data_IF_080618117522
#
_entry.id   IF_080618117522
#
_cell.length_a   1.000
_cell.length_b   1.000
_cell.length_c   1.000
_cell.angle_alpha   90.00
_cell.angle_beta   90.00
_cell.angle_gamma   90.00
#
_symmetry.space_group_name_H-M   'P 1'
#
loop_
_entity.id
_entity.type
_entity.pdbx_description
1 polymer ?
#
# COMPACT_ATOMS: atom_id res chain seq x y z
N UNK A 1 5.84 -30.04 -3.44
CA UNK A 1 5.85 -29.61 -2.45
C UNK A 1 4.68 -29.24 -2.14
N UNK A 2 4.26 -29.62 -0.60
CA UNK A 2 3.07 -28.77 -0.04
C UNK A 2 3.11 -27.13 0.28
N UNK A 3 2.25 -26.59 -0.45
CA UNK A 3 2.66 -25.30 0.09
C UNK A 3 2.46 -25.17 1.63
N UNK A 4 3.11 -24.01 2.00
CA UNK A 4 3.50 -24.23 3.46
C UNK A 4 2.12 -22.79 3.53
N UNK A 5 1.15 -23.27 4.79
CA UNK A 5 -0.11 -22.82 5.10
C UNK A 5 0.06 -21.68 6.01
N UNK A 6 0.13 -20.25 5.34
CA UNK A 6 -0.36 -18.99 6.62
C UNK A 6 -1.23 -18.42 6.83
N UNK A 7 -1.89 -18.04 8.05
CA UNK A 7 -2.55 -17.46 7.83
C UNK A 7 -2.90 -15.78 8.10
N UNK A 8 -3.65 -15.16 7.07
CA UNK A 8 -3.77 -13.59 7.24
C UNK A 8 -5.31 -13.59 8.30
N UNK A 9 -4.12 -13.06 9.78
CA UNK A 9 -5.44 -12.19 10.44
C UNK A 9 -5.99 -10.91 10.37
N UNK A 10 -7.29 -10.85 10.45
CA UNK A 10 -7.69 -9.44 9.73
C UNK A 10 -8.56 -9.17 11.14
N UNK A 11 -8.51 -7.45 11.38
CA UNK A 11 -9.86 -7.03 12.22
C UNK A 11 -10.80 -6.65 11.55
N UNK A 12 -11.50 -5.57 12.03
CA UNK A 12 -12.45 -4.68 11.73
C UNK A 12 -11.99 -4.10 10.28
N UNK A 13 -13.25 -4.52 9.39
CA UNK A 13 -13.20 -4.05 8.27
C UNK A 13 -13.04 -2.18 7.95
N UNK A 14 -12.24 -1.66 7.01
CA UNK A 14 -12.90 -0.25 6.60
C UNK A 14 -14.17 0.01 5.30
N UNK A 15 -14.98 0.95 5.59
CA UNK A 15 -15.88 0.67 4.85
C UNK A 15 -15.93 2.31 4.06
N UNK A 16 -16.47 2.42 2.95
CA UNK A 16 -17.29 1.13 1.66
C UNK A 16 -16.17 0.42 1.43
N UNK A 17 -14.89 0.69 1.43
CA UNK A 17 -13.81 -0.19 1.09
C UNK A 17 -12.41 -0.69 1.97
N UNK A 18 -11.64 -1.44 1.86
CA UNK A 18 -10.53 -1.91 2.36
C UNK A 18 -9.47 -2.28 1.80
N UNK A 19 -8.56 -1.51 1.56
CA UNK A 19 -7.59 -1.85 1.23
C UNK A 19 -6.48 -2.73 1.92
N UNK A 20 -6.90 -3.30 2.79
CA UNK A 20 -5.53 -3.97 3.74
C UNK A 20 -6.66 -5.82 3.44
N UNK A 21 -8.08 -6.00 3.27
CA UNK A 21 -8.39 -7.19 3.30
C UNK A 21 -8.01 -7.34 1.82
N UNK A 22 -8.46 -6.22 0.62
CA UNK A 22 -8.06 -6.30 -1.22
C UNK A 22 -6.30 -6.43 -1.26
N UNK A 23 -5.50 -6.04 -0.57
CA UNK A 23 -4.30 -6.63 -0.65
C UNK A 23 -3.89 -8.31 0.17
N UNK A 24 -4.40 -8.54 1.16
CA UNK A 24 -4.57 -9.80 1.37
C UNK A 24 -5.29 -10.76 0.31
N UNK A 25 -6.11 -10.50 -0.10
CA UNK A 25 -6.49 -10.78 -1.55
C UNK A 25 -5.56 -11.11 -2.28
N UNK A 26 -4.84 -10.07 -2.81
CA UNK A 26 -3.91 -10.45 -3.97
C UNK A 26 -2.82 -11.17 -2.96
N UNK A 27 -2.47 -11.30 -2.01
CA UNK A 27 -1.71 -11.75 -1.39
C UNK A 27 -1.53 -13.39 -1.40
N UNK A 28 -3.20 -13.89 -1.15
CA UNK A 28 -3.31 -15.05 -1.22
C UNK A 28 -3.96 -15.33 -2.73
N UNK A 29 -3.96 -14.93 -3.77
CA UNK A 29 -4.06 -15.26 -5.32
C UNK A 29 -2.27 -15.62 -5.42
N UNK A 30 -1.77 -14.51 -5.25
CA UNK A 30 -0.06 -14.65 -5.64
C UNK A 30 0.64 -16.30 -5.17
N UNK A 31 0.55 -15.76 -3.54
CA UNK A 31 1.30 -16.67 -2.72
C UNK A 31 1.59 -18.43 -3.19
N UNK A 32 0.55 -18.93 -4.27
CA UNK A 32 1.02 -20.32 -4.48
C UNK A 32 1.80 -20.60 -5.39
N UNK A 33 2.06 -19.61 -5.91
CA UNK A 33 3.66 -19.45 -7.03
C UNK A 33 5.09 -19.97 -6.26
N UNK A 34 4.72 -19.26 -5.13
CA UNK A 34 6.20 -19.13 -4.18
C UNK A 34 5.94 -19.92 -2.73
N UNK A 35 4.91 -21.33 -3.16
CA UNK A 35 5.20 -22.36 -2.07
C UNK A 35 4.55 -21.74 -0.86
N UNK A 36 3.03 -20.55 -0.72
CA UNK A 36 2.50 -20.12 0.38
C UNK A 36 1.48 -19.91 0.04
N UNK A 37 0.33 -20.94 0.94
CA UNK A 37 -1.19 -20.96 0.62
C UNK A 37 -1.75 -20.31 2.11
N UNK A 38 -2.02 -19.06 1.61
CA UNK A 38 -2.85 -17.84 2.73
C UNK A 38 -4.22 -18.15 2.78
N UNK A 39 -4.42 -18.13 3.89
CA UNK A 39 -6.01 -18.26 4.62
C UNK A 39 -6.08 -16.98 5.49
N UNK A 40 -7.16 -16.46 4.21
CA UNK A 40 -7.58 -15.27 5.51
C UNK A 40 -8.84 -15.58 6.55
N UNK A 41 -8.40 -15.24 7.66
CA UNK A 41 -9.27 -15.01 8.80
C UNK A 41 -9.93 -14.00 9.50
N UNK A 42 -11.00 -13.18 9.99
CA UNK A 42 -11.48 -12.01 10.34
C UNK A 42 -11.70 -12.33 11.98
N UNK A 43 -11.25 -11.67 13.16
CA UNK A 43 -11.31 -11.47 13.88
C UNK A 43 -12.44 -10.51 14.28
N UNK A 44 -13.82 -10.76 15.03
CA UNK A 44 -14.98 -10.40 14.74
C UNK A 44 -14.74 -9.35 15.84
N UNK A 45 -14.14 -9.08 16.82
CA UNK A 45 -13.77 -8.12 17.80
C UNK A 45 -14.58 -6.82 18.07
N UNK A 46 -14.75 -6.04 16.88
CA UNK A 46 -15.86 -5.39 16.48
C UNK A 46 -17.27 -5.73 16.58
N UNK A 47 -17.94 -6.79 16.56
CA UNK A 47 -19.40 -7.18 16.46
C UNK A 47 -19.49 -8.02 17.89
N UNK A 48 -18.95 -8.74 18.48
CA UNK A 48 -19.18 -9.78 19.38
C UNK A 48 -18.29 -9.53 20.40
N UNK A 49 -17.25 -8.57 20.49
CA UNK A 49 -16.60 -7.76 21.56
C UNK A 49 -15.34 -8.50 21.96
N UNK A 50 -14.12 -8.54 22.43
CA UNK A 50 -12.56 -8.84 22.79
C UNK A 50 -12.71 -10.33 23.19
N UNK A 51 -13.94 -9.89 24.29
CA UNK A 51 -13.79 -11.68 24.97
C UNK A 51 -14.26 -12.76 23.78
N UNK A 52 -15.42 -12.40 23.54
CA UNK A 52 -16.25 -13.60 22.58
C UNK A 52 -14.80 -14.16 21.22
N UNK A 53 -14.54 -12.71 20.89
CA UNK A 53 -13.83 -13.13 19.13
C UNK A 53 -12.01 -13.55 19.82
N UNK A 54 -11.66 -13.51 21.32
CA UNK A 54 -9.93 -13.82 22.07
C UNK A 54 -10.56 -15.84 21.90
N UNK A 55 -11.95 -15.93 22.72
CA UNK A 55 -11.82 -17.19 23.04
C UNK A 55 -12.07 -17.92 21.34
N UNK A 56 -12.86 -17.68 20.22
CA UNK A 56 -13.01 -17.81 19.18
C UNK A 56 -11.52 -18.21 18.90
N UNK A 57 -10.75 -17.13 18.52
CA UNK A 57 -9.40 -17.25 18.30
C UNK A 57 -8.45 -18.62 19.05
N UNK A 58 -8.70 -18.77 20.52
CA UNK A 58 -7.74 -19.39 20.64
C UNK A 58 -8.58 -21.09 20.19
N UNK A 59 -9.46 -21.46 20.10
CA UNK A 59 -10.38 -22.37 19.64
C UNK A 59 -9.90 -22.85 18.36
N UNK A 60 -10.04 -21.70 17.63
CA UNK A 60 -9.69 -22.10 15.54
C UNK A 60 -7.74 -22.06 15.61
N UNK A 61 -7.06 -21.31 16.53
CA UNK A 61 -5.43 -21.62 16.90
C UNK A 61 -5.24 -22.97 17.25
N UNK A 62 -5.72 -23.80 17.88
CA UNK A 62 -5.51 -25.36 17.87
C UNK A 62 -4.99 -25.33 16.81
N UNK A 63 -5.89 -25.54 15.38
CA UNK A 63 -5.36 -26.45 14.35
C UNK A 63 -4.19 -25.54 13.57
N UNK A 64 -3.77 -24.37 14.12
CA UNK A 64 -2.52 -23.72 13.43
C UNK A 64 -1.02 -23.81 14.24
N UNK A 65 -1.36 -25.01 15.01
CA UNK A 65 0.53 -25.07 15.67
C UNK A 65 1.74 -25.49 14.90
N UNK A 66 2.18 -24.41 14.68
CA UNK A 66 3.73 -24.74 13.92
C UNK A 66 3.75 -23.78 13.05
N UNK A 67 2.32 -23.14 12.48
CA UNK A 67 1.59 -22.29 11.28
C UNK A 67 2.59 -20.98 11.85
N UNK A 68 2.63 -20.03 10.32
CA UNK A 68 2.82 -18.96 10.81
C UNK A 68 1.32 -17.79 10.20
N UNK A 69 1.18 -17.11 11.59
CA UNK A 69 0.04 -16.39 11.44
C UNK A 69 0.16 -14.38 11.47
N UNK A 70 -0.11 -14.07 10.80
CA UNK A 70 0.40 -12.94 10.29
C UNK A 70 -0.67 -11.99 10.44
N UNK A 71 -0.81 -10.93 11.58
CA UNK A 71 -1.85 -10.49 12.36
C UNK A 71 -1.74 -8.70 10.86
N UNK A 72 -2.18 -8.88 10.40
CA UNK A 72 -2.60 -6.83 9.41
C UNK A 72 -2.71 -6.02 10.72
N UNK A 73 -1.81 -4.88 10.39
CA UNK A 73 -1.68 -4.28 11.64
C UNK A 73 -2.43 -2.99 11.04
N UNK A 74 -3.59 -2.54 11.16
CA UNK A 74 -4.20 -1.03 10.88
C UNK A 74 -4.55 -0.41 12.64
N UNK A 75 -4.63 0.89 13.01
CA UNK A 75 -4.85 0.93 14.61
C UNK A 75 -6.41 1.01 14.38
N UNK A 76 -6.72 1.37 13.57
CA UNK A 76 -8.36 1.38 13.31
C UNK A 76 -9.09 -0.24 12.87
N UNK A 77 -8.08 -1.01 12.48
CA UNK A 77 -8.59 -2.56 12.61
C UNK A 77 -9.04 -3.24 13.86
N UNK A 78 -8.10 -2.50 14.57
CA UNK A 78 -7.76 -3.09 15.96
C UNK A 78 -8.72 -2.21 17.35
N UNK A 79 -9.23 -1.06 17.03
CA UNK A 79 -9.87 -0.38 17.77
C UNK A 79 -10.33 0.89 17.14
N UNK A 80 -12.18 1.01 18.05
CA UNK A 80 -13.22 1.94 16.95
C UNK A 80 -12.18 3.61 17.61
N UNK A 81 -11.86 3.80 19.04
CA UNK A 81 -11.25 4.91 18.93
C UNK A 81 -9.83 5.07 18.78
N UNK A 82 -8.83 4.46 18.36
CA UNK A 82 -7.71 4.68 18.05
C UNK A 82 -6.55 4.06 19.25
N UNK A 83 -7.19 3.18 20.09
CA UNK A 83 -6.15 3.00 21.01
C UNK A 83 -6.59 1.34 21.16
N UNK A 84 -5.72 0.73 20.06
CA UNK A 84 -5.70 -0.46 20.04
C UNK A 84 -4.50 -1.67 21.14
N UNK A 85 -5.13 -1.05 22.13
CA UNK A 85 -4.33 -1.81 23.55
C UNK A 85 -4.61 -3.47 23.53
N UNK A 86 -5.36 -4.10 22.78
CA UNK A 86 -6.09 -5.29 22.85
C UNK A 86 -5.21 -5.85 21.93
N UNK A 87 -4.47 -5.53 20.92
CA UNK A 87 -4.13 -6.38 19.81
C UNK A 87 -3.01 -7.16 20.31
N UNK A 88 -1.88 -6.78 21.25
CA UNK A 88 -0.72 -7.95 21.80
C UNK A 88 -1.57 -8.79 22.32
N UNK A 89 -2.84 -8.75 22.84
CA UNK A 89 -2.94 -10.08 23.27
C UNK A 89 -3.32 -11.10 22.39
N UNK A 90 -3.48 -10.99 21.14
CA UNK A 90 -3.84 -11.72 20.22
C UNK A 90 -2.29 -12.52 19.51
N UNK A 91 -1.54 -11.76 19.87
CA UNK A 91 -0.10 -12.74 19.50
C UNK A 91 0.06 -13.57 20.74
N UNK A 92 0.02 -13.20 22.31
CA UNK A 92 -0.21 -14.20 23.02
C UNK A 92 -1.10 -15.80 23.12
N UNK A 93 -2.20 -15.27 22.45
CA UNK A 93 -3.06 -16.47 22.45
C UNK A 93 -2.69 -17.27 21.43
N UNK A 94 -1.56 -16.72 20.09
CA UNK A 94 -1.43 -17.69 19.05
C UNK A 94 -0.42 -18.11 19.99
N UNK A 95 0.49 -17.08 20.21
CA UNK A 95 1.67 -18.15 20.85
C UNK A 95 1.59 -19.69 21.81
N UNK A 96 0.64 -18.81 22.60
CA UNK A 96 -0.29 -20.32 23.86
C UNK A 96 -0.34 -21.83 22.61
N UNK A 97 -0.63 -20.94 21.52
CA UNK A 97 -1.42 -22.46 20.81
C UNK A 97 -0.58 -22.87 20.28
N UNK A 98 0.62 -22.68 20.00
CA UNK A 98 1.55 -22.97 19.54
C UNK A 98 1.96 -22.62 17.85
N UNK A 99 1.09 -21.50 17.70
CA UNK A 99 1.60 -21.07 16.16
C UNK A 99 2.86 -19.85 16.00
N UNK A 100 3.22 -19.43 15.63
CA UNK A 100 4.51 -18.17 14.55
C UNK A 100 3.66 -17.06 14.90
N UNK A 101 3.53 -16.36 15.92
CA UNK A 101 3.31 -15.06 15.32
C UNK A 101 3.93 -14.22 14.58
N UNK A 102 3.17 -14.00 13.84
CA UNK A 102 4.27 -12.54 12.69
C UNK A 102 3.07 -11.21 12.89
N UNK A 103 3.70 -10.09 12.44
CA UNK A 103 2.75 -8.71 12.28
C UNK A 103 3.30 -8.39 11.25
N UNK A 104 1.97 -7.80 10.03
CA UNK A 104 2.47 -6.97 8.99
C UNK A 104 2.31 -5.56 9.47
N UNK A 105 3.13 -4.57 9.36
CA UNK A 105 2.74 -3.10 10.12
C UNK A 105 2.06 -2.42 8.49
N UNK A 106 1.04 -2.24 8.46
CA UNK A 106 0.17 -1.13 7.60
C UNK A 106 0.69 0.65 8.01
N UNK A 107 0.08 0.18 9.64
CA UNK A 107 0.41 1.32 10.53
C UNK A 107 1.71 1.19 11.27
N UNK A 108 2.57 2.01 11.32
CA UNK A 108 3.92 1.87 11.70
C UNK A 108 4.13 3.07 12.67
N UNK A 109 3.85 4.27 12.32
CA UNK A 109 3.71 5.43 13.09
C UNK A 109 2.36 5.70 14.50
N UNK A 110 2.74 6.14 15.57
CA UNK A 110 1.58 6.42 16.50
C UNK A 110 0.81 7.46 15.65
N UNK A 111 -0.59 7.55 15.78
CA UNK A 111 -1.97 8.82 15.35
C UNK A 111 -1.50 9.92 16.03
N UNK A 112 -1.13 10.78 15.65
CA UNK A 112 -0.14 12.28 16.38
C UNK A 112 -2.00 13.13 16.57
N UNK A 113 -1.99 13.44 17.40
CA UNK A 113 -3.30 14.53 18.10
C UNK A 113 -2.70 15.58 19.12
N UNK A 114 -3.87 16.51 18.38
CA UNK A 114 -3.39 17.64 19.99
C UNK A 114 -4.04 17.51 21.01
N UNK A 115 -3.60 18.23 22.16
CA UNK A 115 -3.62 18.18 23.22
C UNK A 115 -3.59 16.92 24.08
N UNK A 116 -3.60 16.87 24.92
CA UNK A 116 -3.65 15.79 26.32
C UNK A 116 -4.24 14.07 25.75
N UNK A 117 -5.16 14.07 25.22
CA UNK A 117 -5.61 13.16 24.62
C UNK A 117 -4.84 12.31 23.56
N UNK A 118 -4.16 13.42 22.62
CA UNK A 118 -3.65 13.25 21.54
C UNK A 118 -2.54 12.71 22.10
N UNK A 119 -1.58 12.86 23.14
CA UNK A 119 -0.08 12.91 23.67
C UNK A 119 -0.34 11.26 23.89
N UNK A 120 -1.84 11.02 25.09
CA UNK A 120 -2.03 9.34 25.87
C UNK A 120 -2.18 8.73 24.21
N UNK A 121 -2.86 9.33 23.12
CA UNK A 121 -2.96 8.18 22.14
C UNK A 121 -1.81 7.83 21.92
N UNK A 122 -0.73 8.82 21.57
CA UNK A 122 0.14 8.37 20.72
C UNK A 122 1.17 8.00 21.74
N UNK A 123 1.62 8.12 23.49
CA UNK A 123 2.24 7.13 23.95
C UNK A 123 1.27 5.38 24.15
N UNK A 124 0.32 5.62 24.04
CA UNK A 124 -0.57 4.00 24.14
C UNK A 124 -0.08 3.54 22.52
N UNK A 125 0.16 4.11 21.59
CA UNK A 125 0.18 3.39 20.38
C UNK A 125 1.46 3.11 20.12
N UNK A 126 2.79 3.76 20.74
CA UNK A 126 4.27 3.33 20.81
C UNK A 126 4.44 2.13 21.48
N UNK A 127 3.80 2.31 22.60
CA UNK A 127 3.63 0.71 23.71
C UNK A 127 3.19 -0.10 22.80
N UNK A 128 2.24 0.09 22.10
CA UNK A 128 1.48 -1.60 21.52
C UNK A 128 2.33 -1.62 19.73
N UNK A 129 2.79 -0.46 19.48
CA UNK A 129 3.60 -1.05 18.25
C UNK A 129 5.13 -1.96 18.66
N UNK A 130 5.52 -1.13 20.06
CA UNK A 130 7.27 -2.31 20.30
C UNK A 130 6.27 -3.41 21.24
N UNK A 131 5.35 -3.58 22.04
CA UNK A 131 4.80 -5.00 21.80
C UNK A 131 4.18 -6.04 20.96
N UNK A 132 3.24 -5.34 19.84
CA UNK A 132 3.64 -6.18 18.71
C UNK A 132 5.07 -6.77 18.45
N UNK A 133 5.80 -5.82 18.06
CA UNK A 133 7.41 -6.31 17.66
C UNK A 133 8.13 -6.72 18.88
N UNK A 134 8.07 -7.09 19.76
CA UNK A 134 8.47 -7.68 20.54
C UNK A 134 7.97 -9.06 20.78
N UNK A 135 6.69 -9.56 20.43
CA UNK A 135 5.77 -10.62 20.43
C UNK A 135 5.84 -11.42 19.44
N UNK A 136 6.56 -10.66 18.95
CA UNK A 136 6.13 -11.56 16.91
C UNK A 136 7.65 -12.11 16.65
N UNK A 137 6.88 -13.06 15.90
CA UNK A 137 8.72 -13.56 15.44
C UNK A 137 9.26 -13.37 14.18
N UNK A 138 8.09 -12.65 13.24
CA UNK A 138 8.58 -11.78 11.89
C UNK A 138 8.11 -10.55 12.27
N UNK A 139 8.05 -9.31 11.97
CA UNK A 139 7.71 -8.06 11.97
C UNK A 139 7.93 -7.67 10.60
N UNK A 140 6.79 -7.13 9.64
CA UNK A 140 6.71 -7.15 7.64
C UNK A 140 6.12 -5.40 8.04
N UNK A 141 7.22 -4.56 7.45
CA UNK A 141 6.75 -3.44 7.68
C UNK A 141 6.42 -3.06 6.11
N UNK A 142 5.73 -2.13 5.85
CA UNK A 142 5.65 -1.45 4.30
C UNK A 142 6.06 -0.68 4.17
N UNK A 143 7.15 0.20 4.74
CA UNK A 143 8.11 1.48 4.51
C UNK A 143 9.25 0.66 5.31
N UNK A 144 10.12 1.71 4.45
CA UNK A 144 11.56 1.09 4.66
C UNK A 144 11.94 1.67 6.32
N UNK A 145 12.84 0.62 6.78
CA UNK A 145 12.93 -0.11 8.21
C UNK A 145 14.00 1.53 9.15
N UNK A 146 14.43 2.09 8.36
CA UNK A 146 15.49 3.46 8.54
C UNK A 146 14.16 4.67 9.18
N UNK A 147 13.00 4.14 8.37
CA UNK A 147 11.89 5.49 8.86
C UNK A 147 11.38 5.14 10.00
N UNK A 148 11.43 3.88 10.71
CA UNK A 148 10.72 4.03 12.26
C UNK A 148 11.57 4.36 13.10
N UNK A 149 11.23 5.37 13.57
CA UNK A 149 12.63 5.51 14.59
C UNK A 149 12.11 4.82 16.41
N UNK A 150 11.44 4.25 16.29
CA UNK A 150 11.04 3.43 17.52
C UNK A 150 11.75 1.71 17.64
N UNK A 151 12.12 1.18 16.09
CA UNK A 151 12.77 0.11 16.22
C UNK A 151 14.13 0.20 16.94
N UNK A 152 14.03 -1.12 17.81
CA UNK A 152 15.56 -1.44 18.41
C UNK A 152 16.37 -1.30 17.07
N UNK A 153 17.80 -1.41 17.80
CA UNK A 153 18.89 -1.12 16.38
C UNK A 153 19.15 -2.60 15.96
N UNK A 154 19.05 -3.55 17.08
CA UNK A 154 18.88 -5.20 16.26
C UNK A 154 18.01 -5.28 15.51
N UNK A 155 17.56 -5.15 14.57
CA UNK A 155 16.32 -5.57 13.37
C UNK A 155 16.24 -6.55 13.35
N UNK A 156 16.70 -8.19 13.71
CA UNK A 156 16.60 -9.34 12.89
C UNK A 156 15.53 -9.82 12.66
N UNK A 157 14.00 -9.46 13.11
CA UNK A 157 13.06 -10.21 12.93
C UNK A 157 12.22 -8.88 12.19
N UNK A 158 13.06 -8.12 11.40
CA UNK A 158 11.87 -6.87 10.68
C UNK A 158 12.77 -6.99 9.16
N UNK A 159 11.34 -7.09 8.40
CA UNK A 159 11.51 -7.28 7.09
C UNK A 159 10.97 -5.87 6.47
N UNK A 160 11.15 -5.51 5.21
CA UNK A 160 10.45 -4.30 4.43
C UNK A 160 10.40 -5.03 3.31
N UNK A 161 8.81 -5.07 3.31
CA UNK A 161 7.78 -5.83 2.40
C UNK A 161 6.96 -4.65 1.84
N UNK A 162 7.17 -3.74 0.47
CA UNK A 162 6.11 -2.51 0.21
C UNK A 162 4.70 -3.37 0.04
N UNK A 163 4.25 -2.27 -0.51
CA UNK A 163 2.56 -2.97 -0.75
C UNK A 163 2.41 -2.52 -2.33
N UNK A 164 1.72 -4.27 -2.72
CA UNK A 164 1.38 -4.50 -4.42
C UNK A 164 -0.06 -3.19 -4.87
N UNK A 165 -0.42 -2.89 -6.05
CA UNK A 165 -1.49 -2.58 -6.35
C UNK A 165 -2.27 -3.45 -5.98
N UNK A 166 -3.72 -3.14 -6.10
CA UNK A 166 -4.92 -3.69 -5.33
C UNK A 166 -6.02 -3.47 -6.73
N UNK A 167 -4.90 -3.49 -7.88
CA UNK A 167 -6.30 -3.66 -9.07
C UNK A 167 -5.44 -4.34 -10.24
N UNK A 168 -5.87 -4.91 -10.79
CA UNK A 168 -5.45 -5.92 -12.00
C UNK A 168 -4.68 -4.89 -12.92
N UNK A 169 -3.30 -5.66 -13.00
CA UNK A 169 -2.11 -5.45 -13.79
C UNK A 169 -2.91 -5.02 -15.26
N UNK A 170 -2.70 -3.98 -16.47
CA UNK A 170 -3.20 -3.36 -17.62
C UNK A 170 -1.50 -3.63 -18.40
N UNK A 171 -1.92 -3.92 -19.34
CA UNK A 171 -0.86 -3.55 -20.44
C UNK A 171 -1.33 -2.14 -21.26
N UNK A 172 -0.77 -1.31 -20.51
CA UNK A 172 -0.86 0.11 -21.19
C UNK A 172 -0.74 -0.04 -22.88
N UNK A 173 -0.75 -1.18 -23.78
CA UNK A 173 -0.77 -0.68 -25.06
C UNK A 173 -1.10 0.79 -25.99
N UNK A 174 -2.57 0.95 -25.10
CA UNK A 174 -3.58 1.88 -25.66
C UNK A 174 -2.73 3.54 -25.93
N UNK A 175 -1.81 3.06 -27.54
CA UNK A 175 -1.30 4.49 -27.71
C UNK A 175 -2.26 5.49 -27.86
N UNK A 176 -2.59 6.35 -27.68
CA UNK A 176 -3.46 7.43 -28.46
C UNK A 176 -2.70 8.61 -29.14
N UNK A 177 -3.64 8.44 -30.19
CA UNK A 177 -3.35 9.71 -31.39
C UNK A 177 -2.77 10.90 -30.66
N UNK A 178 -2.01 11.38 -31.33
CA UNK A 178 -1.29 12.58 -31.48
C UNK A 178 -2.38 13.77 -30.90
N UNK A 179 -3.49 13.95 -31.48
CA UNK A 179 -4.58 14.66 -31.45
C UNK A 179 -5.71 15.14 -30.41
N UNK A 180 -5.21 13.74 -29.26
CA UNK A 180 -6.25 13.84 -28.09
C UNK A 180 -6.04 14.32 -27.44
N UNK A 181 -6.80 15.31 -26.19
CA UNK A 181 -6.53 15.81 -24.91
C UNK A 181 -5.62 15.18 -24.05
N UNK A 182 -4.77 15.66 -23.34
CA UNK A 182 -4.06 15.08 -22.08
C UNK A 182 -4.63 14.73 -21.19
N UNK A 183 -4.59 13.64 -20.62
CA UNK A 183 -5.49 13.37 -19.72
C UNK A 183 -4.59 13.00 -18.02
N UNK A 184 -5.12 13.62 -17.13
CA UNK A 184 -4.74 13.63 -15.87
C UNK A 184 -5.42 13.02 -15.09
N UNK A 185 -5.10 11.71 -14.23
CA UNK A 185 -5.93 10.55 -13.51
C UNK A 185 -5.72 11.62 -11.75
N UNK A 186 -6.64 11.49 -11.11
CA UNK A 186 -6.78 11.93 -9.41
C UNK A 186 -7.67 10.55 -9.05
N UNK A 187 -6.60 9.89 -8.04
CA UNK A 187 -7.05 8.64 -7.60
C UNK A 187 -7.12 8.64 -6.06
N UNK A 188 -8.37 8.98 -5.74
CA UNK A 188 -9.01 9.81 -4.19
C UNK A 188 -8.66 11.15 -3.73
N UNK A 189 -9.28 11.92 -3.03
CA UNK A 189 -8.94 12.52 -2.46
C UNK A 189 -9.52 12.42 -0.74
N UNK A 190 -8.42 13.10 0.28
CA UNK A 190 -8.62 12.99 1.49
C UNK A 190 -10.32 13.97 1.98
N UNK A 191 -11.19 13.10 2.73
CA UNK A 191 -11.98 13.54 2.85
C UNK A 191 -11.85 14.79 4.38
N UNK A 192 -12.22 15.64 4.46
CA UNK A 192 -12.58 16.49 5.77
C UNK A 192 -11.33 17.64 5.55
N UNK A 193 -10.92 18.48 6.83
CA UNK A 193 -9.92 19.48 6.39
C UNK A 193 -9.10 19.80 5.43
N UNK A 194 -8.76 18.52 4.67
CA UNK A 194 -7.72 18.57 3.73
C UNK A 194 -8.44 18.85 2.07
N UNK A 195 -9.62 18.53 2.17
CA UNK A 195 -9.85 18.47 0.84
C UNK A 195 -9.85 19.62 0.53
N UNK A 196 -9.97 20.44 0.79
CA UNK A 196 -9.86 22.00 0.46
C UNK A 196 -8.52 22.34 -0.30
N UNK A 197 -7.96 21.90 0.46
CA UNK A 197 -5.96 21.73 0.30
C UNK A 197 -6.02 21.13 -1.16
N UNK A 198 -6.24 19.66 -1.11
CA UNK A 198 -5.68 18.83 -2.20
C UNK A 198 -6.83 19.38 -3.49
N UNK A 199 -7.96 20.56 -3.74
CA UNK A 199 -8.36 20.79 -4.41
C UNK A 199 -7.85 21.96 -4.97
N UNK A 200 -7.53 22.59 -4.28
CA UNK A 200 -6.63 24.16 -4.67
C UNK A 200 -5.48 23.61 -5.45
N UNK A 201 -4.38 22.51 -4.45
CA UNK A 201 -3.17 22.35 -5.54
C UNK A 201 -3.73 21.34 -6.98
N UNK A 202 -4.16 20.44 -6.93
CA UNK A 202 -5.01 20.57 -7.93
C UNK A 202 -5.40 21.26 -9.41
N UNK A 203 -6.21 22.09 -8.91
CA UNK A 203 -7.03 23.54 -9.78
C UNK A 203 -5.55 24.21 -10.15
N UNK A 204 -4.91 24.49 -9.26
CA UNK A 204 -3.87 25.58 -9.43
C UNK A 204 -2.94 24.15 -10.52
N UNK A 205 -2.83 23.47 -10.33
CA UNK A 205 -1.32 22.61 -11.04
C UNK A 205 -2.20 22.30 -12.76
N UNK A 206 -3.70 21.54 -12.70
CA UNK A 206 -4.37 21.99 -13.98
C UNK A 206 -4.21 22.92 -14.95
N UNK A 207 -4.22 24.08 -13.78
CA UNK A 207 -5.10 25.53 -15.07
C UNK A 207 -3.59 25.76 -15.14
N UNK A 208 -2.48 25.69 -14.71
CA UNK A 208 -0.92 26.24 -15.45
C UNK A 208 -0.56 25.20 -16.08
N UNK A 209 -0.76 23.83 -16.05
CA UNK A 209 -0.13 22.95 -17.24
C UNK A 209 -1.98 23.52 -18.45
N UNK A 210 -2.40 23.76 -18.25
CA UNK A 210 -3.37 23.52 -19.38
C UNK A 210 -3.22 24.87 -20.34
N UNK A 211 -2.87 26.05 -19.84
CA UNK A 211 -2.34 27.49 -20.34
C UNK A 211 -0.84 26.95 -21.37
N UNK A 212 -0.30 26.14 -21.14
CA UNK A 212 0.81 25.39 -21.88
C UNK A 212 0.49 24.67 -23.01
N UNK A 213 -0.17 23.20 -22.51
CA UNK A 213 -0.34 22.33 -23.61
C UNK A 213 -1.38 22.02 -24.04
N UNK A 214 -2.24 22.70 -23.56
CA UNK A 214 -4.12 23.72 -24.82
C UNK A 214 -4.79 22.29 -23.54
N UNK A 215 -6.15 21.93 -24.21
CA UNK A 215 -6.88 21.43 -23.47
C UNK A 215 -6.48 20.26 -23.11
N UNK A 216 -7.11 20.08 -21.23
CA UNK A 216 -7.20 19.00 -20.84
C UNK A 216 -7.92 18.25 -20.56
N UNK A 217 -8.22 16.78 -19.97
CA UNK A 217 -9.05 15.77 -19.25
C UNK A 217 -8.60 15.28 -17.94
N UNK A 218 -9.90 15.80 -17.00
CA UNK A 218 -9.28 15.56 -15.78
C UNK A 218 -10.10 14.42 -15.66
N UNK A 219 -9.54 13.18 -15.12
CA UNK A 219 -10.76 11.82 -14.67
C UNK A 219 -10.09 11.74 -12.88
N UNK A 220 -11.27 11.92 -12.17
CA UNK A 220 -11.46 11.58 -11.04
C UNK A 220 -12.38 10.46 -10.35
N UNK A 221 -11.28 9.40 -9.59
CA UNK A 221 -12.04 8.43 -9.13
C UNK A 221 -11.52 7.80 -7.70
N UNK A 222 -12.32 6.98 -7.07
CA UNK A 222 -11.99 6.41 -5.79
C UNK A 222 -12.93 7.14 -4.96
N UNK A 223 -12.39 7.34 -3.61
CA UNK A 223 -12.89 7.79 -2.51
C UNK A 223 -12.50 9.34 -2.22
N UNK A 224 -13.69 10.19 -2.09
CA UNK A 224 -13.77 11.59 -2.09
C UNK A 224 -13.87 12.69 -3.83
N UNK A 225 -13.88 11.52 -4.41
CA UNK A 225 -13.83 12.12 -5.73
C UNK A 225 -14.98 12.74 -6.16
N UNK A 226 -16.32 12.30 -6.21
CA UNK A 226 -17.61 12.80 -5.81
C UNK A 226 -17.76 13.92 -5.22
N UNK A 227 -17.23 14.31 -3.78
CA UNK A 227 -17.27 15.28 -3.07
C UNK A 227 -16.77 16.38 -3.33
N UNK A 228 -15.55 15.74 -3.69
CA UNK A 228 -14.25 17.78 -4.62
C UNK A 228 -14.75 18.05 -5.49
N UNK A 229 -15.78 17.42 -6.67
CA UNK A 229 -15.77 17.58 -7.66
C UNK A 229 -16.52 18.94 -7.79
N UNK A 230 -17.61 19.07 -7.23
CA UNK A 230 -18.23 20.69 -7.37
C UNK A 230 -17.40 21.46 -7.05
N UNK A 231 -16.28 21.68 -6.07
CA UNK A 231 -15.43 22.35 -5.86
C UNK A 231 -14.27 22.71 -6.51
N UNK A 232 -13.88 22.11 -7.23
CA UNK A 232 -13.02 21.62 -8.92
C UNK A 232 -13.46 21.91 -10.37
N UNK A 233 -14.49 22.12 -10.35
CA UNK A 233 -15.52 22.68 -11.13
C UNK A 233 -15.62 24.03 -11.04
N UNK A 234 -15.79 24.59 -9.81
CA UNK A 234 -16.05 25.78 -9.79
C UNK A 234 -14.72 26.84 -9.74
N UNK A 235 -13.31 26.01 -9.12
CA UNK A 235 -12.28 26.56 -9.16
C UNK A 235 -11.54 26.65 -10.49
N UNK A 236 -12.06 25.54 -11.64
CA UNK A 236 -11.26 25.75 -12.89
C UNK A 236 -12.45 26.32 -13.84
N UNK A 237 -13.43 27.02 -13.10
CA UNK A 237 -14.31 27.68 -14.54
C UNK A 237 -13.24 28.40 -15.01
N UNK A 238 -13.63 28.43 -16.19
CA UNK A 238 -12.73 29.43 -17.52
C UNK A 238 -11.83 28.71 -17.77
N UNK A 239 -11.16 27.27 -17.42
CA UNK A 239 -10.03 26.79 -18.09
C UNK A 239 -10.59 25.91 -19.25
N UNK A 240 -10.34 25.60 -20.18
CA UNK A 240 -10.87 24.49 -20.90
C UNK A 240 -10.45 23.14 -21.04
N UNK A 241 -11.49 23.04 -20.23
CA UNK A 241 -11.11 21.13 -19.64
C UNK A 241 -12.52 20.49 -19.41
N UNK A 242 -12.52 18.95 -19.79
CA UNK A 242 -13.00 17.82 -19.50
C UNK A 242 -12.98 17.52 -18.11
N UNK A 243 -14.00 17.33 -16.98
CA UNK A 243 -14.23 16.92 -16.28
C UNK A 243 -14.95 15.82 -15.76
N UNK A 244 -14.59 14.59 -15.67
CA UNK A 244 -15.20 13.32 -15.52
C UNK A 244 -14.85 12.85 -13.82
N UNK A 245 -15.65 12.26 -13.09
CA UNK A 245 -15.88 12.14 -11.78
C UNK A 245 -16.68 10.80 -12.12
N UNK A 246 -15.86 9.62 -11.80
CA UNK A 246 -16.52 8.21 -11.93
C UNK A 246 -16.83 7.90 -10.15
N UNK A 247 -16.52 8.09 -8.95
CA UNK A 247 -16.39 8.16 -8.11
C UNK A 247 -15.66 6.50 -7.43
N UNK A 248 -16.32 6.06 -6.95
CA UNK A 248 -16.33 4.46 -6.36
C UNK A 248 -15.39 3.57 -7.45
N UNK A 249 -15.22 3.29 -7.69
CA UNK A 249 -15.26 2.13 -9.00
C UNK A 249 -14.32 0.80 -8.68
N UNK A 250 -14.87 -0.34 -9.50
CA UNK A 250 -14.32 -1.77 -9.60
C UNK A 250 -13.18 -1.71 -10.19
N UNK A 251 -11.86 -2.76 -9.19
CA UNK A 251 -10.44 -2.72 -9.38
C UNK A 251 -10.19 -2.37 -10.82
N UNK A 252 -10.89 -2.99 -11.96
CA UNK A 252 -10.91 -3.25 -13.34
C UNK A 252 -10.75 -1.74 -13.84
N UNK A 253 -12.00 -0.93 -13.44
CA UNK A 253 -12.00 0.78 -13.71
C UNK A 253 -10.91 1.35 -13.49
N UNK A 254 -10.51 0.85 -11.85
CA UNK A 254 -9.18 1.47 -11.48
C UNK A 254 -8.43 1.42 -12.62
N UNK A 255 -7.58 0.40 -12.67
CA UNK A 255 -6.96 0.13 -14.03
C UNK A 255 -7.02 0.30 -15.49
N UNK A 256 -7.91 0.82 -16.03
CA UNK A 256 -8.79 1.38 -17.15
C UNK A 256 -8.32 2.44 -16.85
N UNK A 257 -8.65 3.52 -15.96
CA UNK A 257 -8.84 4.99 -16.36
C UNK A 257 -7.29 5.17 -15.87
N UNK A 258 -6.63 4.57 -15.12
CA UNK A 258 -5.00 5.18 -14.90
C UNK A 258 -4.26 4.27 -16.12
N UNK A 259 -4.64 3.46 -17.19
CA UNK A 259 -4.00 2.95 -18.28
C UNK A 259 -4.78 4.10 -19.27
N UNK A 260 -5.77 4.14 -19.15
CA UNK A 260 -6.34 5.84 -20.22
C UNK A 260 -5.47 7.08 -19.87
N UNK A 261 -4.67 7.32 -18.67
CA UNK A 261 -4.53 8.35 -18.47
C UNK A 261 -2.73 8.99 -18.99
N UNK A 262 -2.12 10.36 -19.16
CA UNK A 262 -1.24 10.04 -19.30
C UNK A 262 -0.04 10.85 -17.72
N UNK A 263 -0.97 10.62 -17.02
CA UNK A 263 0.06 11.31 -15.88
C UNK A 263 -0.98 11.12 -14.69
N UNK A 264 -0.44 10.34 -13.16
CA UNK A 264 -1.30 10.84 -12.12
C UNK A 264 -0.36 11.78 -11.41
N UNK A 265 -1.68 12.38 -10.89
CA UNK A 265 -1.69 14.08 -10.23
C UNK A 265 -2.05 13.02 -8.34
N UNK A 266 -0.65 13.07 -7.70
CA UNK A 266 -1.19 12.24 -6.48
C UNK A 266 -0.47 13.59 -5.35
N UNK A 267 -1.82 13.70 -4.68
CA UNK A 267 -1.92 15.01 -3.77
C UNK A 267 -2.51 14.57 -2.51
N UNK A 268 -2.46 13.22 -1.88
CA UNK A 268 -2.80 12.81 -0.73
C UNK A 268 -1.83 12.58 -0.21
N UNK A 269 -0.73 13.83 0.37
CA UNK A 269 0.04 13.82 1.09
C UNK A 269 1.26 13.43 0.67
N UNK A 270 2.67 12.89 1.29
CA UNK A 270 3.24 12.33 0.45
C UNK A 270 3.61 11.20 -0.21
N UNK A 271 4.17 10.89 -0.91
CA UNK A 271 4.03 9.30 -1.67
C UNK A 271 4.87 8.26 -0.61
N UNK A 272 4.58 7.26 -0.42
CA UNK A 272 5.62 6.13 0.03
C UNK A 272 4.90 4.82 -0.52
N UNK A 273 6.00 3.50 -0.13
CA UNK A 273 5.47 2.38 -0.73
C UNK A 273 4.08 1.60 0.45
N UNK A 274 3.82 1.98 0.93
CA UNK A 274 2.61 2.10 1.78
C UNK A 274 1.22 2.67 0.78
N UNK A 275 1.38 3.36 0.04
CA UNK A 275 0.09 4.37 -0.73
C UNK A 275 -0.13 3.13 -1.85
N UNK A 276 -1.14 2.91 -1.81
CA UNK A 276 -1.68 1.40 -2.89
C UNK A 276 -2.43 2.48 -4.11
N UNK A 277 -2.92 3.30 -3.72
CA UNK A 277 -3.24 4.33 -4.98
C UNK A 277 -1.69 4.69 -5.89
N UNK A 278 -0.79 5.30 -5.11
CA UNK A 278 0.35 5.63 -6.11
C UNK A 278 1.11 4.29 -6.70
N UNK A 279 1.02 3.33 -5.89
CA UNK A 279 1.77 2.24 -6.28
C UNK A 279 0.80 1.75 -7.55
N UNK A 280 -0.78 1.28 -7.50
CA UNK A 280 -1.52 1.23 -9.08
C UNK A 280 -1.11 2.57 -10.37
N UNK A 281 -0.65 4.02 -10.16
CA UNK A 281 0.02 4.46 -10.77
C UNK A 281 1.10 3.59 -11.28
N UNK A 282 2.07 3.06 -10.34
CA UNK A 282 3.61 2.52 -10.76
C UNK A 282 2.97 0.80 -11.52
N UNK A 283 2.47 0.41 -11.33
CA UNK A 283 1.81 -1.19 -11.99
C UNK A 283 1.48 -0.49 -13.61
N UNK A 284 0.51 0.27 -13.25
CA UNK A 284 0.04 1.07 -14.47
C UNK A 284 1.55 1.49 -15.45
N UNK A 285 2.44 1.83 -14.98
CA UNK A 285 3.72 2.20 -15.98
C UNK A 285 2.92 4.27 -16.29
N UNK A 286 2.35 4.16 -15.33
CA UNK A 286 2.42 5.50 -15.88
C UNK A 286 3.03 6.92 -14.91
N UNK A 287 3.79 7.62 -15.15
CA UNK A 287 4.34 8.92 -14.35
C UNK A 287 3.54 9.53 -13.62
N UNK A 288 3.94 9.82 -12.57
CA UNK A 288 3.33 10.01 -11.09
C UNK A 288 4.01 11.50 -10.77
N UNK A 289 3.10 12.74 -10.41
CA UNK A 289 3.74 13.92 -9.81
C UNK A 289 2.80 13.79 -8.95
N UNK A 290 3.82 14.73 -7.55
CA UNK A 290 3.65 14.12 -6.30
C UNK A 290 3.85 14.93 -5.33
N UNK A 291 3.97 15.21 -3.64
CA UNK A 291 4.76 15.67 -2.86
C UNK A 291 5.31 14.30 -2.56
N UNK A 292 6.74 14.55 -1.85
CA UNK A 292 7.62 13.79 -0.90
C UNK A 292 7.49 14.05 0.30
N UNK A 293 7.97 13.35 1.40
CA UNK A 293 7.84 13.56 2.53
C UNK A 293 8.85 12.36 3.41
N UNK A 294 9.06 12.33 4.67
CA UNK A 294 10.16 11.25 5.36
C UNK A 294 9.56 9.93 4.91
N UNK A 295 8.43 9.60 4.57
CA UNK A 295 8.24 8.40 3.72
C UNK A 295 8.48 7.70 2.24
N UNK A 296 9.01 9.06 1.18
CA UNK A 296 9.41 8.88 0.26
C UNK A 296 10.86 8.46 -0.01
N UNK A 297 11.45 7.22 -0.22
CA UNK A 297 12.51 6.58 -0.21
C UNK A 297 12.35 5.06 -1.17
N UNK A 298 13.64 4.72 -1.30
CA UNK A 298 13.70 3.36 -1.77
C UNK A 298 12.62 2.67 -1.19
N UNK A 299 12.07 1.98 -2.28
CA UNK A 299 12.15 1.78 -3.63
C UNK A 299 11.30 2.59 -4.75
N UNK A 300 10.68 3.86 -4.07
CA UNK A 300 9.64 4.94 -4.61
C UNK A 300 11.30 5.82 -5.46
N UNK A 301 11.98 6.28 -4.88
CA UNK A 301 12.87 6.85 -6.01
C UNK A 301 13.31 6.25 -6.89
N UNK A 302 13.60 5.11 -6.92
CA UNK A 302 13.72 4.79 -8.79
C UNK A 302 12.59 4.64 -9.81
N UNK A 303 11.44 4.61 -8.75
CA UNK A 303 10.32 4.96 -9.77
C UNK A 303 10.29 6.00 -11.44
N UNK A 304 9.08 5.81 -11.76
CA UNK A 304 8.91 7.22 -12.52
C UNK A 304 8.15 8.56 -12.12
N UNK A 305 8.47 8.43 -10.57
CA UNK A 305 8.10 9.67 -9.86
C UNK A 305 8.43 10.70 -10.09
N UNK A 306 7.89 12.05 -10.20
CA UNK A 306 8.28 13.28 -9.97
C UNK A 306 8.13 13.90 -8.76
N UNK A 307 8.53 14.09 -7.54
CA UNK A 307 7.87 14.34 -6.23
C UNK A 307 8.61 15.90 -5.91
N UNK A 308 8.15 16.57 -5.93
CA UNK A 308 7.92 17.70 -5.16
C UNK A 308 7.92 18.14 -3.29
N UNK A 309 8.08 19.53 -2.56
CA UNK A 309 8.42 19.88 -1.68
C UNK A 309 6.89 19.76 -1.31
N UNK A 310 6.55 19.19 0.06
CA UNK A 310 5.18 19.43 0.29
C UNK A 310 4.44 20.98 0.75
N UNK A 311 3.63 21.15 0.28
CA UNK A 311 3.29 22.93 0.34
C UNK A 311 3.65 23.56 -0.65
N UNK A 312 4.34 23.34 -1.61
CA UNK A 312 4.80 24.17 -2.46
C UNK A 312 4.04 23.61 -4.03
N UNK A 313 2.43 24.32 -4.16
CA UNK A 313 1.78 23.99 -5.09
C UNK A 313 2.29 24.51 -6.64
N UNK A 314 3.13 25.90 -6.43
CA UNK A 314 4.08 25.86 -7.85
C UNK A 314 4.63 25.25 -7.96
N UNK A 315 5.75 24.45 -7.28
CA UNK A 315 6.68 23.40 -7.92
C UNK A 315 5.64 22.03 -8.46
N UNK A 316 4.66 21.72 -8.08
CA UNK A 316 3.97 20.51 -8.43
C UNK A 316 3.15 21.07 -9.54
N UNK A 317 2.36 22.57 -10.11
CA UNK A 317 2.14 23.06 -11.10
C UNK A 317 3.34 22.63 -12.37
N UNK A 318 4.45 23.18 -11.73
CA UNK A 318 5.67 22.96 -13.14
C UNK A 318 5.81 21.79 -13.30
N UNK A 319 5.88 20.56 -12.16
CA UNK A 319 6.19 19.19 -12.14
C UNK A 319 5.39 18.86 -13.37
N UNK A 320 3.72 18.58 -12.83
CA UNK A 320 2.80 18.40 -13.83
C UNK A 320 3.09 19.16 -15.39
N UNK A 321 3.46 19.97 -15.86
CA UNK A 321 3.41 21.33 -16.55
C UNK A 321 4.32 20.15 -17.57
N UNK A 322 5.87 19.84 -17.09
CA UNK A 322 6.81 19.23 -17.64
C UNK A 322 6.66 17.74 -18.17
N UNK A 323 5.65 17.13 -17.29
CA UNK A 323 5.35 15.97 -17.48
C UNK A 323 4.22 15.56 -18.59
N UNK A 324 3.13 16.37 -18.99
CA UNK A 324 2.69 16.56 -20.07
C UNK A 324 2.83 17.28 -21.39
N UNK A 325 3.84 18.40 -21.16
CA UNK A 325 4.48 19.34 -22.15
C UNK A 325 6.06 17.91 -23.07
N UNK A 326 6.45 17.20 -22.26
CA UNK A 326 8.02 17.13 -22.91
C UNK A 326 7.62 14.91 -22.82
N UNK A 327 6.88 15.08 -23.74
CA UNK A 327 6.83 13.33 -24.29
C UNK A 327 7.71 12.06 -23.83
N UNK A 328 8.94 12.66 -24.64
CA UNK A 328 10.50 12.23 -24.03
C UNK A 328 10.39 11.94 -22.41
N UNK A 329 10.81 12.97 -21.60
CA UNK A 329 10.37 12.85 -20.52
C UNK A 329 9.24 11.50 -19.87
N UNK A 330 8.18 12.10 -20.17
CA UNK A 330 6.87 11.28 -19.70
C UNK A 330 7.49 9.53 -20.30
N UNK A 331 7.45 9.14 -21.12
CA UNK A 331 8.29 7.84 -21.71
C UNK A 331 9.35 7.36 -20.88
N UNK A 332 9.89 8.12 -20.32
CA UNK A 332 11.46 7.97 -19.47
C UNK A 332 10.99 7.51 -18.16
N UNK A 333 9.64 8.58 -17.77
CA UNK A 333 9.44 8.06 -16.09
C UNK A 333 8.52 7.08 -16.42
N UNK A 334 7.74 6.41 -17.55
CA UNK A 334 6.56 5.23 -17.78
C UNK A 334 7.56 4.41 -17.51
N UNK A 335 8.51 4.45 -18.56
CA UNK A 335 9.77 2.98 -18.46
C UNK A 335 10.44 2.76 -16.99
N UNK A 336 10.75 3.91 -15.99
CA UNK A 336 11.20 3.62 -14.89
C UNK A 336 9.99 3.10 -14.10
N UNK A 337 8.76 3.58 -13.79
CA UNK A 337 7.89 2.58 -13.02
C UNK A 337 6.99 1.31 -13.33
N UNK A 338 7.10 0.91 -14.73
CA UNK A 338 7.20 -0.29 -15.51
C UNK A 338 8.34 -0.93 -14.85
N UNK A 339 10.09 -1.02 -14.58
CA UNK A 339 11.07 -1.25 -14.05
C UNK A 339 10.99 -1.53 -12.72
N UNK A 340 10.34 -0.52 -12.14
CA UNK A 340 9.62 -0.34 -10.83
C UNK A 340 9.13 -1.40 -10.04
N UNK A 341 7.90 -1.76 -10.90
CA UNK A 341 7.14 -2.40 -10.51
C UNK A 341 7.45 -3.74 -10.38
N UNK A 342 7.71 -3.86 -11.57
CA UNK A 342 8.16 -5.71 -12.21
C UNK A 342 9.62 -5.99 -10.76
N UNK A 343 9.96 -5.04 -10.59
CA UNK A 343 11.22 -5.66 -9.33
C UNK A 343 10.69 -5.21 -8.04
N UNK A 344 9.89 -4.49 -7.87
CA UNK A 344 9.13 -4.25 -6.62
C UNK A 344 8.10 -4.31 -5.82
N UNK A 345 7.17 -4.07 -6.95
CA UNK A 345 5.61 -3.95 -6.50
C UNK A 345 5.11 -4.52 -6.90
N UNK A 346 5.41 -5.73 -7.75
CA UNK A 346 4.46 -6.57 -8.36
C UNK A 346 4.40 -7.51 -7.08
N UNK A 347 3.06 -8.12 -7.61
CA UNK A 347 2.75 -9.52 -6.60
C UNK A 347 3.67 -10.37 -6.51
N UNK A 348 4.59 -10.96 -7.30
CA UNK A 348 5.52 -12.25 -7.48
C UNK A 348 7.11 -11.80 -6.82
N UNK A 349 7.09 -10.20 -6.66
CA UNK A 349 8.10 -9.80 -6.45
C UNK A 349 7.75 -9.80 -4.60
N UNK A 350 6.85 -9.18 -4.21
CA UNK A 350 6.08 -9.08 -3.02
C UNK A 350 6.04 -10.79 -2.42
N UNK A 351 5.34 -11.56 -2.96
CA UNK A 351 5.57 -13.28 -2.52
C UNK A 351 6.48 -13.56 -2.25
N UNK A 352 7.41 -13.49 -3.18
CA UNK A 352 8.97 -14.24 -2.80
C UNK A 352 9.51 -13.66 -1.94
N UNK A 353 9.36 -12.41 -1.34
CA UNK A 353 9.62 -11.56 -0.09
C UNK A 353 9.31 -12.42 0.86
N UNK A 354 7.95 -12.21 0.93
CA UNK A 354 7.17 -13.17 2.25
C UNK A 354 7.45 -14.55 2.17
N UNK A 355 7.91 -15.26 1.09
CA UNK A 355 8.37 -16.73 1.17
C UNK A 355 9.61 -16.65 1.62
N UNK A 356 10.74 -15.75 1.65
CA UNK A 356 11.95 -15.79 2.38
C UNK A 356 11.79 -15.05 3.86
N UNK A 357 11.23 -14.41 3.67
CA UNK A 357 10.50 -13.39 5.32
C UNK A 357 10.45 -15.04 6.21
N UNK A 358 9.60 -15.96 6.17
CA UNK A 358 8.55 -16.78 6.51
C UNK A 358 9.60 -17.98 6.49
N UNK A 359 10.70 -18.05 5.88
CA UNK A 359 11.77 -19.33 5.81
C UNK A 359 11.16 -20.61 4.86
N UNK A 360 10.57 -20.06 3.74
CA UNK A 360 9.42 -21.32 2.90
C UNK A 360 10.79 -21.54 1.76
N UNK A 361 11.41 -20.83 1.29
CA UNK A 361 12.62 -21.12 0.69
C UNK A 361 13.45 -21.82 0.97
N UNK A 362 13.93 -22.52 2.62
CA UNK A 362 14.97 -23.09 3.03
C UNK A 362 14.63 -24.01 2.96
N UNK A 363 13.63 -24.69 2.28
CA UNK A 363 13.35 -26.18 2.74
C UNK A 363 13.79 -26.82 1.17
N UNK A 364 13.40 -26.07 0.08
CA UNK A 364 14.28 -26.58 -1.06
C UNK A 364 15.43 -26.48 -1.16
N UNK A 365 16.26 -25.33 -0.68
CA UNK A 365 17.85 -25.51 -0.74
C UNK A 365 18.53 -26.32 0.38
N UNK A 366 17.72 -26.50 1.66
CA UNK A 366 18.00 -28.34 2.24
C UNK A 366 17.75 -29.09 1.75
N UNK A 367 16.59 -29.41 0.99
CA UNK A 367 16.43 -30.50 0.07
C UNK A 367 17.13 -30.56 -1.28
N UNK A 368 17.85 -29.93 -1.47
CA UNK A 368 18.64 -29.92 -2.55
C UNK A 368 20.09 -30.06 -2.22
N UNK A 369 20.71 -29.42 -0.97
CA UNK A 369 21.91 -29.53 -0.01
C UNK A 369 21.63 -31.80 -0.28
N UNK A 370 20.86 -32.15 0.61
CA UNK A 370 20.37 -33.13 0.90
C UNK A 370 20.62 -34.51 -0.40
N UNK A 371 19.65 -34.07 -1.15
CA UNK A 371 20.21 -34.71 -2.62
C UNK A 371 21.60 -34.57 -2.98
N UNK A 372 22.28 -33.58 -3.32
CA UNK A 372 23.59 -33.58 -3.68
C UNK A 372 24.89 -34.60 -2.54
N UNK A 373 24.02 -34.04 -1.18
CA UNK A 373 24.97 -35.32 -0.45
C UNK A 373 24.72 -36.62 -0.50
N UNK A 374 23.41 -36.95 -0.86
CA UNK A 374 23.38 -38.58 -1.02
C UNK A 374 23.68 -39.10 -1.83
N UNK A 375 24.00 -38.21 -3.49
CA UNK A 375 24.40 -38.30 -4.89
C UNK A 375 25.98 -38.44 -4.60
N UNK A 376 26.75 -37.97 -3.90
CA UNK A 376 28.25 -37.68 -3.93
C UNK A 376 28.41 -38.86 -2.66
N UNK A 377 27.78 -39.46 -1.76
CA UNK A 377 27.95 -40.56 -1.19
C UNK A 377 27.57 -42.48 -2.22
N UNK A 378 27.04 -41.89 -3.12
CA UNK A 378 26.43 -43.17 -3.99
C UNK A 378 27.52 -43.35 -5.17
N UNK A 379 28.61 -42.74 -5.33
CA UNK A 379 29.93 -42.48 -6.28
C UNK A 379 31.02 -42.37 -5.81
N UNK A 380 31.03 -42.62 -4.40
CA UNK A 380 32.25 -43.28 -3.41
C UNK A 380 32.10 -44.62 -2.61
#
# INVERSE_FOLDING_TARGET
>A
VSAEKVILLLGRRDEPTDGVADYCEKLREAGLRHGLAFELVQLAWAEEGWRASLSELREAAVGWQGRSVLLQFTTLAWSRRGFPLRAPRILNVLRQCGAKPGVVFHDFLPLAGRGIVGQAREYCHLRVLRQLYERSDVSIFTVALDQISWLPLSRQKAVFIPVGANCPEVNSSVRRGPQQAKTVAVYSITGGNRTSIEVADIANALRRAGQKVGPLRLVLFGRGSREAEPALRSQLNGVEMEIESLGLVTPEQVSQALAGADVLLFVRGQISTRRGSAIAGIACGLPIVCYSGAETAWPITEAGVLAVVPGDSNALAAALETVLSDNTFRMTLAERNRKAHEKYFSWAAITAEFAAALGANSTEQQADLSKKKSDTMRVA
#
